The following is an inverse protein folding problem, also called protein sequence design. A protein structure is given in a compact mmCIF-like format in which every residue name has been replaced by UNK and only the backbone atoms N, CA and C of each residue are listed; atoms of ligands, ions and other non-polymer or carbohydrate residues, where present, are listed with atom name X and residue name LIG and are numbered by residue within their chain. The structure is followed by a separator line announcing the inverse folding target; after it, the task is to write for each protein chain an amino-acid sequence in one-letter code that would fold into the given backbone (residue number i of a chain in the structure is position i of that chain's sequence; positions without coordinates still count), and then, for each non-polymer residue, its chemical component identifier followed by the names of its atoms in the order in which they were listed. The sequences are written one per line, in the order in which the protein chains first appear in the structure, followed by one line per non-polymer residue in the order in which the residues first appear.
data_IF_987258620679
#
_entry.id   IF_987258620679
#
_cell.length_a   1.000
_cell.length_b   1.000
_cell.length_c   1.000
_cell.angle_alpha   90.00
_cell.angle_beta   90.00
_cell.angle_gamma   90.00
#
_symmetry.space_group_name_H-M   'P 1'
#
loop_
_entity.id
_entity.type
_entity.pdbx_description
1 polymer ?
#
# COMPACT_ATOMS: atom_id res chain seq x y z
N UNK A 1 0.37 8.05 22.80
CA UNK A 1 1.28 8.37 21.86
C UNK A 1 0.62 8.42 20.61
N UNK A 2 1.16 8.91 19.42
CA UNK A 2 0.70 9.32 18.27
C UNK A 2 1.46 7.90 17.46
N UNK A 3 0.30 7.04 16.61
CA UNK A 3 0.58 6.11 15.43
C UNK A 3 0.68 6.51 14.86
N UNK A 4 1.69 6.31 13.75
CA UNK A 4 2.20 6.92 12.37
C UNK A 4 2.59 5.95 11.22
N UNK A 5 1.49 6.18 10.45
CA UNK A 5 1.39 5.43 8.90
C UNK A 5 1.82 6.69 7.64
N UNK A 6 3.24 6.03 7.22
CA UNK A 6 3.37 7.09 5.96
C UNK A 6 2.96 6.37 4.24
N UNK A 7 2.36 6.86 3.49
CA UNK A 7 1.88 6.41 2.63
C UNK A 7 2.32 7.53 1.21
N UNK A 8 1.94 6.71 -0.40
CA UNK A 8 2.75 7.54 -1.62
C UNK A 8 2.07 8.67 -1.74
N UNK A 9 0.66 8.10 -1.34
CA UNK A 9 -0.61 9.27 -2.17
C UNK A 9 -1.87 9.45 -1.55
N UNK A 10 -2.14 10.51 -1.61
CA UNK A 10 -3.69 10.87 -0.98
C UNK A 10 -4.56 10.09 -1.52
N UNK A 11 -4.63 9.34 -2.53
CA UNK A 11 -5.62 7.82 -2.79
C UNK A 11 -5.47 6.93 -1.64
N UNK A 12 -4.24 6.21 -1.21
CA UNK A 12 -3.87 5.69 -0.10
C UNK A 12 -4.42 5.79 1.07
N UNK A 13 -3.94 7.31 1.73
CA UNK A 13 -4.55 7.86 2.68
C UNK A 13 -5.93 7.67 2.71
N UNK A 14 -6.45 8.40 1.63
CA UNK A 14 -8.22 8.06 1.90
C UNK A 14 -8.63 6.48 1.88
N UNK A 15 -8.17 5.77 1.16
CA UNK A 15 -8.92 4.10 1.30
C UNK A 15 -8.35 3.95 2.92
N UNK A 16 -7.35 4.02 3.31
CA UNK A 16 -6.93 3.46 4.49
C UNK A 16 -7.62 4.27 5.45
N UNK A 17 -8.04 5.88 5.71
CA UNK A 17 -9.30 5.97 6.46
C UNK A 17 -10.75 5.33 6.24
N UNK A 18 -10.89 5.00 5.17
CA UNK A 18 -12.24 4.06 4.99
C UNK A 18 -12.02 3.22 5.29
N UNK A 19 -10.91 2.03 5.03
CA UNK A 19 -10.73 0.81 5.44
C UNK A 19 -10.97 0.58 6.62
N UNK A 20 -10.20 1.51 7.78
CA UNK A 20 -10.61 1.98 9.37
C UNK A 20 -11.61 2.10 9.77
N UNK A 21 -12.95 2.74 9.19
CA UNK A 21 -13.83 3.50 9.59
C UNK A 21 -14.83 2.01 8.87
N UNK A 22 -14.14 1.33 8.27
CA UNK A 22 -15.19 -0.29 7.54
C UNK A 22 -15.39 -0.74 8.72
N UNK A 23 -14.16 -1.26 8.72
CA UNK A 23 -13.51 -2.54 10.08
C UNK A 23 -13.77 -1.99 10.94
N UNK A 24 -14.66 -1.01 11.21
CA UNK A 24 -14.73 -0.51 12.62
C UNK A 24 -13.35 -0.20 13.64
N UNK A 25 -12.07 -0.24 13.00
CA UNK A 25 -11.16 -0.24 13.96
C UNK A 25 -10.41 1.20 14.46
N UNK A 26 -10.85 0.93 15.72
CA UNK A 26 -10.21 2.70 16.11
C UNK A 26 -8.73 2.96 16.70
N UNK A 27 -7.79 2.72 15.80
CA UNK A 27 -6.27 2.74 15.64
C UNK A 27 -5.65 4.08 15.80
N UNK A 28 -6.73 4.83 15.72
CA UNK A 28 -5.93 6.52 16.00
C UNK A 28 -4.93 6.94 15.05
N UNK A 29 -4.69 6.59 13.82
CA UNK A 29 -3.72 6.76 13.25
C UNK A 29 -3.74 8.47 12.57
N UNK A 30 -2.40 8.95 12.96
CA UNK A 30 -1.90 9.95 11.86
C UNK A 30 -1.22 9.01 10.37
N UNK A 31 -1.89 9.60 9.03
CA UNK A 31 -1.78 9.42 7.99
C UNK A 31 -1.11 9.69 7.22
N UNK A 32 0.37 10.46 6.79
CA UNK A 32 1.19 11.49 6.11
C UNK A 32 1.08 10.96 4.67
N UNK A 33 0.80 11.61 3.52
CA UNK A 33 1.56 11.20 2.48
C UNK A 33 2.61 11.95 2.09
N UNK A 34 4.08 11.51 1.88
CA UNK A 34 5.09 11.93 1.45
C UNK A 34 4.81 12.69 0.12
N UNK A 35 5.33 14.10 0.46
CA UNK A 35 5.06 14.39 -1.21
C UNK A 35 6.40 15.12 -1.32
N UNK A 36 6.70 14.96 -2.90
CA UNK A 36 7.66 15.37 -3.39
C UNK A 36 8.29 16.59 -2.99
N UNK A 37 7.54 17.87 -2.67
CA UNK A 37 7.91 19.28 -2.53
C UNK A 37 8.45 19.25 -1.61
N UNK A 38 8.66 18.69 -0.13
CA UNK A 38 9.21 18.64 0.97
C UNK A 38 10.74 18.36 0.78
N UNK A 39 11.09 17.70 -0.22
CA UNK A 39 12.44 17.22 -0.32
C UNK A 39 12.68 18.37 -2.26
N UNK A 40 14.50 17.85 -1.43
CA UNK A 40 15.07 18.56 -2.87
C UNK A 40 14.45 18.47 -4.63
N UNK A 41 13.77 19.21 -5.27
CA UNK A 41 12.85 19.61 -6.44
C UNK A 41 14.01 18.68 -7.53
N UNK A 42 12.67 17.90 -7.91
CA UNK A 42 12.74 17.31 -9.61
C UNK A 42 13.92 15.97 -9.63
N UNK A 43 13.79 14.96 -9.01
CA UNK A 43 14.88 13.75 -9.58
C UNK A 43 13.10 12.49 -8.49
N UNK A 44 12.21 12.69 -7.49
CA UNK A 44 12.16 12.20 -6.46
C UNK A 44 10.74 11.42 -7.14
N UNK A 45 10.46 9.90 -7.19
CA UNK A 45 9.41 9.34 -7.29
C UNK A 45 8.28 9.07 -5.78
N UNK A 46 7.19 9.55 -5.64
CA UNK A 46 6.16 9.19 -4.28
C UNK A 46 6.96 7.90 -4.01
N UNK A 47 7.62 7.52 -3.80
CA UNK A 47 8.31 5.86 -3.19
C UNK A 47 9.34 6.30 -2.50
N UNK A 48 10.10 6.82 -3.31
CA UNK A 48 11.33 7.74 -2.50
C UNK A 48 11.37 9.20 -1.86
N UNK A 49 10.22 9.34 -2.09
CA UNK A 49 10.10 10.17 -1.25
C UNK A 49 9.39 10.26 0.24
N UNK A 50 8.28 8.90 0.53
CA UNK A 50 8.32 7.87 1.71
C UNK A 50 9.49 7.74 2.17
N UNK A 51 10.49 7.04 1.35
CA UNK A 51 11.79 6.60 1.88
C UNK A 51 12.85 7.84 2.74
N UNK A 52 12.55 8.68 2.00
CA UNK A 52 13.16 9.97 2.76
C UNK A 52 12.80 10.45 3.85
N UNK A 53 11.57 10.27 4.40
CA UNK A 53 11.02 10.66 5.64
C UNK A 53 11.41 9.93 6.40
N UNK A 54 11.51 8.75 6.75
CA UNK A 54 12.03 7.77 7.47
C UNK A 54 12.71 7.81 8.58
N UNK A 55 14.03 8.68 8.20
CA UNK A 55 15.24 9.54 9.46
C UNK A 55 14.07 10.37 10.01
N UNK A 56 13.34 11.16 9.80
CA UNK A 56 12.39 12.16 10.61
C UNK A 56 11.44 10.93 11.68
N UNK A 57 10.69 10.24 11.23
CA UNK A 57 9.66 9.50 11.31
C UNK A 57 10.54 8.58 12.89
N UNK A 58 12.11 8.00 12.53
CA UNK A 58 12.44 6.89 13.39
C UNK A 58 13.14 8.11 14.76
N UNK A 59 13.20 9.70 14.20
CA UNK A 59 13.61 10.66 15.10
C UNK A 59 12.60 10.89 16.11
N UNK A 60 11.13 11.21 15.74
CA UNK A 60 10.05 11.27 16.52
C UNK A 60 9.63 10.10 17.38
N UNK A 61 9.52 8.63 17.23
CA UNK A 61 9.98 7.65 17.93
C UNK A 61 11.10 7.79 18.72
N UNK A 62 11.95 8.02 18.74
CA UNK A 62 13.67 8.87 19.84
C UNK A 62 12.73 9.47 20.47
N UNK A 63 11.92 9.99 20.32
CA UNK A 63 11.87 11.56 21.21
C UNK A 63 10.12 11.25 21.91
N UNK A 64 9.80 10.19 21.91
CA UNK A 64 8.61 10.12 22.29
C UNK A 64 7.42 10.31 21.31
N UNK A 65 7.58 10.98 20.80
CA UNK A 65 6.54 11.70 20.16
C UNK A 65 5.46 11.04 19.46
N UNK A 66 5.74 9.94 18.90
CA UNK A 66 5.57 8.68 17.72
C UNK A 66 6.04 7.55 18.67
N UNK A 67 4.80 6.86 18.90
CA UNK A 67 4.80 5.26 19.30
C UNK A 67 5.27 3.75 18.02
N UNK A 68 4.34 4.37 17.31
CA UNK A 68 4.21 2.94 16.21
C UNK A 68 4.91 4.03 14.63
N UNK A 69 5.14 2.94 13.67
CA UNK A 69 5.65 3.66 12.54
C UNK A 69 5.13 2.33 11.84
N UNK A 70 4.13 2.93 10.95
CA UNK A 70 3.95 2.37 9.51
C UNK A 70 4.12 2.78 7.99
N UNK A 71 4.84 1.99 7.01
CA UNK A 71 5.32 2.45 5.80
C UNK A 71 4.23 1.85 4.94
N UNK A 72 3.44 2.03 4.15
CA UNK A 72 2.70 1.79 2.63
C UNK A 72 2.96 1.83 1.55
N UNK A 73 3.59 1.49 0.67
CA UNK A 73 4.06 1.76 -0.20
C UNK A 73 3.61 0.37 -1.66
N UNK A 74 3.62 0.91 -2.40
CA UNK A 74 3.58 -0.04 -3.76
C UNK A 74 4.57 -1.05 -4.70
N UNK A 75 4.25 -2.04 -4.72
CA UNK A 75 5.39 -2.82 -5.16
C UNK A 75 6.16 -2.30 -6.99
N UNK A 76 4.91 -1.93 -6.88
CA UNK A 76 5.10 -1.15 -8.42
C UNK A 76 5.01 -2.84 -9.71
N UNK A 77 5.23 -2.54 -10.96
CA UNK A 77 5.49 -3.56 -11.78
C UNK A 77 6.49 -3.11 -12.54
N UNK A 78 7.43 -4.30 -12.74
CA UNK A 78 8.74 -3.89 -13.56
C UNK A 78 9.28 -5.42 -14.54
N UNK A 79 9.76 -4.98 -15.34
CA UNK A 79 10.80 -6.16 -16.29
C UNK A 79 11.44 -7.21 -15.56
N UNK A 80 12.06 -6.41 -14.58
CA UNK A 80 12.96 -6.76 -13.74
C UNK A 80 12.43 -7.85 -12.84
N UNK A 81 13.17 -8.92 -12.64
CA UNK A 81 13.28 -10.01 -12.11
C UNK A 81 13.23 -9.62 -10.51
N UNK A 82 12.40 -10.02 -9.39
CA UNK A 82 12.60 -9.56 -8.00
C UNK A 82 12.23 -8.04 -7.39
N UNK A 83 11.10 -7.98 -7.78
CA UNK A 83 11.31 -5.66 -7.04
C UNK A 83 10.73 -6.14 -5.30
N UNK A 84 10.17 -7.40 -5.37
CA UNK A 84 10.02 -7.06 -3.58
C UNK A 84 11.65 -7.43 -3.11
N UNK A 85 12.32 -8.26 -3.41
CA UNK A 85 14.04 -7.91 -2.76
C UNK A 85 14.31 -6.49 -3.33
N UNK A 86 14.38 -5.88 -4.31
CA UNK A 86 14.63 -4.21 -4.73
C UNK A 86 13.77 -3.24 -3.66
N UNK A 87 12.83 -3.55 -3.66
CA UNK A 87 11.96 -2.85 -3.18
C UNK A 87 12.52 -2.66 -0.99
N UNK A 88 12.79 -4.32 -0.54
CA UNK A 88 13.44 -4.15 0.89
C UNK A 88 14.46 -3.61 1.00
N UNK A 89 15.45 -4.22 0.14
CA UNK A 89 16.95 -3.24 -0.12
C UNK A 89 16.52 -1.89 0.00
N UNK A 90 15.84 -1.63 -0.25
CA UNK A 90 15.75 0.17 -0.66
C UNK A 90 14.99 0.54 0.69
N UNK A 91 14.04 0.08 1.26
CA UNK A 91 14.13 0.21 2.84
C UNK A 91 14.82 -0.40 3.66
N UNK A 92 16.10 -1.23 3.39
CA UNK A 92 16.60 -1.21 4.58
C UNK A 92 17.83 -0.71 4.65
N UNK A 93 18.08 -0.01 3.06
CA UNK A 93 19.26 0.68 3.09
C UNK A 93 19.00 2.60 4.04
N UNK A 94 17.43 2.12 4.35
CA UNK A 94 17.36 3.63 4.84
C UNK A 94 16.84 3.14 6.68
N UNK A 95 16.44 2.03 6.93
CA UNK A 95 16.28 1.79 8.76
C UNK A 95 17.53 1.00 9.11
N UNK A 96 18.18 0.24 8.33
CA UNK A 96 19.73 -0.57 9.06
C UNK A 96 20.89 0.71 9.69
N UNK A 97 20.62 1.88 8.98
CA UNK A 97 21.60 2.76 9.38
C UNK A 97 21.04 3.62 10.94
N UNK A 98 19.68 3.19 11.32
CA UNK A 98 18.81 3.70 12.37
C UNK A 98 18.90 2.26 13.19
N UNK A 99 19.57 1.41 13.00
CA UNK A 99 19.41 0.26 13.97
C UNK A 99 18.25 -0.66 13.68
N UNK A 100 17.08 -0.45 12.84
CA UNK A 100 16.20 -1.02 12.67
C UNK A 100 16.38 -2.09 11.18
N UNK A 101 16.48 -3.38 11.64
CA UNK A 101 16.32 -4.74 10.78
C UNK A 101 15.35 -5.37 10.67
N UNK A 102 15.27 -6.35 9.33
CA UNK A 102 14.14 -6.82 9.02
C UNK A 102 14.41 -7.96 9.92
N UNK A 103 13.20 -8.82 10.34
CA UNK A 103 13.02 -9.58 11.24
C UNK A 103 12.84 -10.87 9.66
N UNK A 104 13.49 -12.07 10.60
CA UNK A 104 14.39 -13.12 9.42
C UNK A 104 13.51 -14.53 9.05
N UNK A 105 12.68 -14.06 10.03
CA UNK A 105 11.78 -15.40 10.60
C UNK A 105 9.81 -15.01 10.38
N UNK A 106 9.92 -14.09 9.50
CA UNK A 106 8.03 -13.83 9.46
C UNK A 106 7.55 -14.33 8.14
N UNK A 107 5.70 -15.08 8.10
CA UNK A 107 5.29 -14.93 6.81
C UNK A 107 4.94 -13.38 6.21
N UNK A 108 5.90 -13.13 5.36
CA UNK A 108 6.07 -11.00 4.26
C UNK A 108 4.37 -11.21 4.46
N UNK A 109 3.67 -12.38 3.81
CA UNK A 109 1.88 -12.12 3.67
C UNK A 109 1.28 -11.31 4.23
N UNK A 110 1.87 -11.67 5.98
CA UNK A 110 1.24 -11.09 7.04
C UNK A 110 1.66 -9.84 7.50
N UNK A 111 2.37 -9.26 6.66
CA UNK A 111 3.25 -8.11 6.69
C UNK A 111 5.03 -8.34 6.94
N UNK A 112 5.77 -7.30 6.76
CA UNK A 112 7.24 -7.16 6.88
C UNK A 112 7.21 -6.24 7.62
N UNK A 113 7.95 -6.70 8.97
CA UNK A 113 8.78 -5.92 10.18
C UNK A 113 10.08 -5.47 10.01
N UNK A 114 10.52 -4.48 10.56
CA UNK A 114 11.96 -4.32 10.80
C UNK A 114 11.59 -3.89 12.67
N UNK A 115 12.97 -4.66 12.96
CA UNK A 115 13.14 -4.36 14.69
C UNK A 115 14.48 -3.66 15.27
N UNK A 116 13.94 -3.08 16.32
CA UNK A 116 15.75 -2.57 16.92
C UNK A 116 15.11 -2.64 18.39
N UNK A 117 15.87 -3.59 19.23
CA UNK A 117 16.13 -4.09 20.17
C UNK A 117 15.81 -2.66 21.40
N UNK A 118 16.31 -1.65 20.91
CA UNK A 118 15.75 -0.55 21.66
C UNK A 118 14.06 0.25 21.84
N UNK A 119 13.51 -0.35 21.14
CA UNK A 119 12.13 -0.03 21.28
C UNK A 119 11.51 -1.12 21.40
N UNK A 120 10.18 -1.29 21.50
CA UNK A 120 9.09 -1.80 21.65
C UNK A 120 8.38 -2.38 20.87
N UNK A 121 8.04 -1.72 19.96
CA UNK A 121 7.08 -1.63 18.62
C UNK A 121 7.99 -1.85 17.54
N UNK A 122 7.98 -2.81 16.58
CA UNK A 122 8.74 -2.95 14.99
C UNK A 122 7.89 -1.94 14.22
N UNK A 123 8.55 -1.82 13.04
CA UNK A 123 8.11 -0.52 11.96
C UNK A 123 7.72 -1.85 11.25
N UNK A 124 6.25 -1.49 10.89
CA UNK A 124 5.22 -2.60 10.17
C UNK A 124 5.71 -1.60 8.59
N UNK A 125 6.23 -2.31 7.48
CA UNK A 125 6.25 -2.20 6.10
C UNK A 125 4.56 -3.33 5.93
N UNK A 126 4.25 -2.53 4.67
CA UNK A 126 3.11 -3.65 3.87
C UNK A 126 3.47 -2.76 2.22
N UNK A 127 3.52 -3.32 1.48
CA UNK A 127 3.57 -3.41 -0.09
C UNK A 127 2.84 -3.92 -0.59
N UNK A 128 2.54 -2.90 -1.62
CA UNK A 128 1.07 -3.27 -1.80
C UNK A 128 0.94 -4.17 -3.81
N UNK A 129 0.59 -5.02 -3.50
CA UNK A 129 -1.27 -5.06 -3.24
C UNK A 129 -0.73 -6.13 -2.10
N UNK A 130 0.02 -7.12 -1.41
CA UNK A 130 0.04 -8.03 -1.11
C UNK A 130 1.31 -8.72 -0.49
N UNK A 131 2.37 -8.10 -0.28
CA UNK A 131 3.72 -8.84 0.13
C UNK A 131 4.58 -9.33 -0.96
N UNK A 132 3.95 -9.64 -1.66
CA UNK A 132 4.69 -10.89 -2.80
C UNK A 132 4.10 -10.54 -4.14
N UNK A 133 3.23 -10.25 -4.71
CA UNK A 133 2.73 -9.57 -6.31
C UNK A 133 3.05 -8.67 -6.32
N UNK A 134 3.41 -7.97 -7.82
CA UNK A 134 3.83 -6.59 -8.31
C UNK A 134 2.05 -6.09 -8.12
N UNK A 135 1.88 -4.93 -8.42
CA UNK A 135 0.94 -3.79 -8.67
C UNK A 135 1.06 -2.87 -7.78
N UNK A 136 0.03 -1.93 -7.04
CA UNK A 136 -0.97 -0.76 -6.59
C UNK A 136 -1.91 -1.24 -5.90
N UNK A 137 -2.76 -0.24 -4.98
CA UNK A 137 -4.00 -0.36 -4.35
C UNK A 137 -5.40 -1.19 -5.45
N UNK A 138 -4.67 -0.53 -6.77
CA UNK A 138 -6.27 -1.34 -7.74
C UNK A 138 -6.13 -3.01 -8.08
N UNK A 139 -4.37 -3.26 -7.62
CA UNK A 139 -4.28 -4.32 -7.93
C UNK A 139 -5.04 -4.78 -6.22
N UNK A 140 -4.37 -4.37 -5.56
CA UNK A 140 -5.34 -5.30 -4.05
C UNK A 140 -6.67 -5.22 -4.27
N UNK A 141 -7.59 -4.30 -4.82
CA UNK A 141 -9.06 -4.12 -5.27
C UNK A 141 -9.53 -5.43 -5.94
N UNK A 142 -8.78 -5.46 -7.25
CA UNK A 142 -8.70 -6.42 -8.14
C UNK A 142 -8.88 -8.03 -7.22
N UNK A 143 -7.54 -8.33 -6.10
CA UNK A 143 -7.59 -9.64 -5.15
C UNK A 143 -8.60 -9.56 -4.68
N UNK A 144 -9.55 -8.57 -4.17
CA UNK A 144 -10.72 -8.78 -3.08
C UNK A 144 -11.60 -8.34 -3.53
N UNK A 145 -11.90 -8.41 -4.86
CA UNK A 145 -13.17 -8.79 -5.23
C UNK A 145 -14.02 -10.20 -5.23
N UNK A 146 -14.90 -9.80 -5.01
CA UNK A 146 -15.98 -11.09 -4.67
C UNK A 146 -16.50 -11.32 -6.12
N UNK A 147 -17.09 -12.79 -5.83
CA UNK A 147 -16.62 -14.27 -6.99
C UNK A 147 -18.69 -13.47 -7.85
N UNK A 148 -19.23 -12.92 -7.31
CA UNK A 148 -20.56 -12.47 -8.05
C UNK A 148 -20.10 -11.08 -8.89
N UNK A 149 -18.78 -10.37 -8.52
CA UNK A 149 -18.05 -9.54 -9.83
C UNK A 149 -17.66 -10.13 -11.00
N UNK A 150 -16.52 -11.32 -10.46
CA UNK A 150 -16.06 -11.72 -11.68
C UNK A 150 -16.60 -11.82 -12.88
N UNK A 151 -17.70 -12.09 -13.12
CA UNK A 151 -18.01 -11.96 -14.97
C UNK A 151 -18.15 -10.66 -15.31
N UNK A 152 -18.76 -9.36 -14.44
CA UNK A 152 -18.99 -8.14 -15.20
C UNK A 152 -16.92 -7.74 -14.87
N UNK A 153 -16.45 -8.41 -14.72
CA UNK A 153 -15.03 -7.42 -14.38
C UNK A 153 -14.64 -8.26 -15.75
N UNK A 154 -14.84 -9.36 -15.90
CA UNK A 154 -14.33 -10.59 -17.15
C UNK A 154 -14.73 -9.45 -18.33
N UNK A 155 -15.42 -9.15 -18.37
CA UNK A 155 -16.59 -8.34 -19.42
C UNK A 155 -15.80 -7.19 -19.71
N UNK A 156 -15.62 -6.07 -18.65
CA UNK A 156 -14.33 -5.20 -18.52
C UNK A 156 -13.21 -5.32 -19.06
N UNK A 157 -12.51 -6.30 -18.76
CA UNK A 157 -10.85 -6.89 -18.94
C UNK A 157 -11.19 -7.25 -20.73
N UNK A 158 -12.07 -7.62 -21.11
CA UNK A 158 -12.35 -8.24 -22.75
C UNK A 158 -12.46 -6.70 -23.15
N UNK A 159 -13.28 -5.94 -23.19
CA UNK A 159 -13.25 -4.33 -23.34
C UNK A 159 -11.79 -3.61 -23.18
N UNK A 160 -11.24 -3.89 -22.19
CA UNK A 160 -10.25 -2.94 -22.34
C UNK A 160 -8.97 -3.73 -23.22
N UNK A 161 -8.63 -4.83 -23.10
CA UNK A 161 -8.27 -5.34 -24.45
C UNK A 161 -8.14 -5.24 -25.63
N UNK A 162 -9.85 -4.97 -25.98
CA UNK A 162 -9.68 -5.00 -27.47
C UNK A 162 -9.43 -3.29 -27.65
N UNK A 163 -9.40 -2.10 -26.68
CA UNK A 163 -8.89 -1.23 -27.39
C UNK A 163 -7.55 -1.27 -27.41
N UNK A 164 -6.60 -2.23 -27.04
CA UNK A 164 -4.98 -2.62 -27.76
C UNK A 164 -4.47 -1.44 -26.91
N UNK A 165 -2.83 -1.51 -26.91
CA UNK A 165 -2.02 -0.59 -25.67
C UNK A 165 -1.68 0.15 -26.57
N UNK A 166 -2.15 0.84 -27.52
CA UNK A 166 -1.67 1.92 -28.10
C UNK A 166 -2.41 2.80 -27.51
N UNK A 167 -3.59 2.75 -26.89
CA UNK A 167 -4.26 3.55 -26.09
C UNK A 167 -3.75 4.15 -25.00
N UNK A 168 -2.79 2.97 -24.54
CA UNK A 168 -1.82 3.16 -22.88
C UNK A 168 -0.71 4.16 -23.03
N UNK A 169 0.03 4.43 -22.56
CA UNK A 169 1.18 5.20 -22.29
C UNK A 169 2.44 4.77 -21.65
N UNK A 170 1.87 3.69 -20.91
CA UNK A 170 2.62 2.54 -20.35
C UNK A 170 1.42 1.69 -19.97
N UNK A 171 1.49 0.62 -20.68
CA UNK A 171 0.39 -0.66 -20.78
C UNK A 171 0.67 -1.33 -19.37
N UNK A 172 1.81 -1.65 -19.34
CA UNK A 172 2.29 -2.12 -17.90
C UNK A 172 1.47 -1.80 -16.46
N UNK A 173 1.59 -0.45 -16.30
CA UNK A 173 1.32 0.31 -15.30
C UNK A 173 -0.41 0.65 -15.43
N UNK A 174 -0.73 1.05 -16.83
CA UNK A 174 -2.10 1.58 -16.91
C UNK A 174 -3.14 0.94 -16.70
N UNK A 175 -3.34 -0.58 -17.22
CA UNK A 175 -3.71 -1.31 -17.58
C UNK A 175 -5.00 -1.68 -15.88
N UNK A 176 -4.53 -2.55 -15.27
CA UNK A 176 -4.94 -2.56 -14.10
C UNK A 176 -6.25 -1.37 -13.92
N UNK A 177 -5.07 0.16 -13.63
CA UNK A 177 -6.32 1.23 -13.28
C UNK A 177 -7.10 1.25 -13.93
N UNK A 178 -7.07 1.11 -15.09
CA UNK A 178 -8.04 0.71 -16.65
C UNK A 178 -9.14 0.25 -15.98
N UNK A 179 -8.88 -1.34 -15.39
CA UNK A 179 -9.84 -1.93 -15.29
C UNK A 179 -10.63 -1.50 -14.43
N UNK A 180 -9.60 -1.34 -13.25
CA UNK A 180 -10.90 -1.00 -11.87
C UNK A 180 -10.92 0.27 -12.15
N UNK A 181 -10.80 1.38 -12.66
CA UNK A 181 -11.74 2.45 -12.84
C UNK A 181 -13.05 2.43 -13.75
N UNK A 182 -12.78 1.62 -15.14
CA UNK A 182 -14.09 1.02 -15.67
C UNK A 182 -14.96 0.27 -14.90
N UNK A 183 -14.36 -0.56 -13.81
CA UNK A 183 -15.73 -1.51 -13.04
C UNK A 183 -16.18 -0.65 -12.01
N UNK A 184 -15.75 0.48 -11.50
CA UNK A 184 -16.33 1.37 -10.91
C UNK A 184 -17.13 2.34 -11.42
N UNK A 185 -16.79 2.77 -12.68
CA UNK A 185 -17.84 3.76 -13.26
C UNK A 185 -19.02 2.49 -13.53
N UNK A 186 -18.70 1.47 -13.89
CA UNK A 186 -19.71 0.50 -14.28
C UNK A 186 -20.90 -0.12 -13.19
N UNK A 187 -20.46 0.08 -11.78
CA UNK A 187 -21.36 0.19 -10.83
C UNK A 187 -22.47 0.70 -10.48
N UNK A 188 -23.46 0.44 -9.87
CA UNK A 188 -24.97 0.81 -9.41
C UNK A 188 -24.61 2.19 -9.06
N UNK A 189 -23.61 2.80 -8.43
CA UNK A 189 -23.40 4.19 -7.78
C UNK A 189 -21.80 4.28 -8.37
N UNK A 190 -21.44 4.40 -10.07
CA UNK A 190 -20.54 5.12 -10.58
C UNK A 190 -19.65 6.12 -10.26
N UNK A 191 -18.17 5.68 -9.85
CA UNK A 191 -17.45 6.57 -8.97
C UNK A 191 -16.24 6.30 -10.09
N UNK A 192 -15.02 7.41 -9.90
CA UNK A 192 -13.42 7.18 -9.61
C UNK A 192 -12.65 6.73 -8.25
N UNK A 193 -13.20 7.23 -7.09
CA UNK A 193 -12.79 6.89 -5.84
C UNK A 193 -12.88 5.23 -5.48
N UNK A 194 -12.01 5.09 -5.55
CA UNK A 194 -11.03 4.07 -5.16
C UNK A 194 -11.27 3.53 -3.77
N UNK A 195 -11.87 4.28 -2.67
CA UNK A 195 -12.03 3.94 -1.06
C UNK A 195 -13.32 3.47 -1.22
N UNK A 196 -14.46 3.65 -2.67
CA UNK A 196 -15.74 3.11 -2.61
C UNK A 196 -15.69 1.62 -2.99
N UNK A 197 -14.39 1.22 -3.57
CA UNK A 197 -14.29 -0.30 -3.79
C UNK A 197 -14.48 -1.29 -2.67
N UNK A 198 -14.09 -0.43 -1.43
CA UNK A 198 -14.03 -1.37 -0.21
C UNK A 198 -15.61 -1.72 0.46
N UNK A 199 -16.53 -1.12 -0.36
CA UNK A 199 -17.97 -1.64 -0.13
C UNK A 199 -18.55 -3.03 -0.61
N UNK A 200 -17.37 -2.83 -2.30
CA UNK A 200 -17.46 -4.02 -2.67
C UNK A 200 -16.68 -5.22 -2.91
N UNK A 201 -16.08 -5.19 -1.95
CA UNK A 201 -14.48 -6.20 -1.51
C UNK A 201 -15.17 -7.11 -1.08
N UNK A 202 -14.79 -8.70 -0.95
CA UNK A 202 -15.12 -9.70 -0.21
C UNK A 202 -13.61 -9.51 1.29
N UNK A 203 -14.58 -9.21 2.15
CA UNK A 203 -13.87 -9.82 3.57
C UNK A 203 -12.89 -10.77 3.75
N UNK A 204 -13.90 -11.89 3.21
CA UNK A 204 -12.87 -13.32 3.33
C UNK A 204 -11.81 -13.83 2.39
N UNK A 205 -11.34 -12.83 1.51
CA UNK A 205 -10.13 -13.19 1.19
C UNK A 205 -8.80 -13.08 1.74
N UNK A 206 -7.55 -13.66 1.53
CA UNK A 206 -6.25 -13.87 2.05
C UNK A 206 -6.15 -12.52 2.30
N UNK A 207 -5.99 -11.84 0.99
CA UNK A 207 -5.37 -11.06 0.58
C UNK A 207 -5.96 -9.59 1.89
N UNK A 208 -7.23 -9.38 1.55
CA UNK A 208 -8.19 -8.39 2.87
C UNK A 208 -8.05 -9.01 4.50
N UNK A 209 -7.92 -9.89 4.53
CA UNK A 209 -7.27 -10.69 6.23
C UNK A 209 -6.15 -10.01 6.60
N UNK A 210 -5.36 -10.20 5.56
CA UNK A 210 -3.67 -9.90 5.71
C UNK A 210 -3.12 -9.09 6.01
N UNK A 211 -3.91 -8.66 4.94
CA UNK A 211 -4.13 -6.61 5.17
C UNK A 211 -4.67 -5.90 6.69
N UNK A 212 -5.79 -6.69 7.17
CA UNK A 212 -6.48 -6.21 8.09
C UNK A 212 -5.56 -6.49 9.23
N UNK A 213 -4.99 -7.53 9.27
CA UNK A 213 -4.26 -8.16 10.61
C UNK A 213 -3.16 -7.27 10.39
N UNK A 214 -2.15 -6.86 9.27
CA UNK A 214 -1.13 -5.78 9.57
C UNK A 214 -1.33 -4.85 10.15
N UNK A 215 -2.43 -3.87 9.91
CA UNK A 215 -2.81 -2.96 10.67
C UNK A 215 -2.95 -3.17 12.44
N UNK A 216 -3.70 -4.18 12.42
CA UNK A 216 -4.15 -4.19 13.63
C UNK A 216 -2.34 -4.26 14.52
N UNK A 217 -1.86 -5.40 14.28
CA UNK A 217 -0.11 -5.94 14.47
C UNK A 217 1.01 -4.72 14.62
N UNK A 218 0.63 -4.08 13.46
CA UNK A 218 1.91 -2.79 13.47
C UNK A 218 0.87 -2.09 14.90
N UNK A 219 -0.43 -1.45 14.52
CA UNK A 219 -0.91 -0.09 15.29
C UNK A 219 -2.02 -0.70 16.18
N UNK A 220 -1.85 -2.23 17.07
CA UNK A 220 -3.50 -2.54 17.60
C UNK A 220 -3.05 -2.21 19.71
#
# INVERSE_FOLDING_TARGET
MIKHLIVEAESDKLFIQTFLRHENLNLQLNIDVATPQDLEPTAYTTKQAVLQQLPRLVKLLETGQVSHIGILVDMDFTDKTDIKTQNLRQISERLNPLGFYQCPQQNDELGIYFENLDYDNPIGVWLMPNNQDEGYLETWIKMTMPTNEQNHFGQIENFIHSLGTSHFKNPTTSLDKARIYTWLATQSKPTQDLSKALALADPNTATYQNFKNWLITTFG
#
